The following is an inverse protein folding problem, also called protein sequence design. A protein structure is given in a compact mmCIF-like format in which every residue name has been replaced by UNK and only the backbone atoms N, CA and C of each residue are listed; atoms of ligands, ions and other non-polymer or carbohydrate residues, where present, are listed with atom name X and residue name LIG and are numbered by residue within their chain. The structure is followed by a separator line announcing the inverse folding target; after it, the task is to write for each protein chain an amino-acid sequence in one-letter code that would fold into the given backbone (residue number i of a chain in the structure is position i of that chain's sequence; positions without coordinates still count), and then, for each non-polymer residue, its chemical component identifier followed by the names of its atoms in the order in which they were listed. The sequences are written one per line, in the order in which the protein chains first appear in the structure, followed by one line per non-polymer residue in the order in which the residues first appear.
data_IF_895197415569
#
_entry.id   IF_895197415569
#
_cell.length_a   1.000
_cell.length_b   1.000
_cell.length_c   1.000
_cell.angle_alpha   90.00
_cell.angle_beta   90.00
_cell.angle_gamma   90.00
#
_symmetry.space_group_name_H-M   'P 1'
#
loop_
_entity.id
_entity.type
_entity.pdbx_description
1 polymer ?
#
# COMPACT_ATOMS: atom_id res chain seq x y z
N UNK A 1 -30.21 4.02 9.72
CA UNK A 1 -29.55 4.59 10.08
C UNK A 1 -28.65 5.21 9.43
N UNK A 2 -27.37 5.42 9.63
CA UNK A 2 -26.20 6.09 8.57
C UNK A 2 -24.70 5.07 9.23
N UNK A 3 -23.81 4.18 8.09
CA UNK A 3 -22.59 4.44 9.40
C UNK A 3 -21.78 4.97 7.94
N UNK A 4 -20.71 5.61 8.45
CA UNK A 4 -19.65 6.05 7.54
C UNK A 4 -18.42 5.51 8.52
N UNK A 5 -17.44 5.64 7.16
CA UNK A 5 -15.83 4.83 7.81
C UNK A 5 -14.98 6.13 7.37
N UNK A 6 -14.12 6.61 8.28
CA UNK A 6 -12.88 7.67 8.32
C UNK A 6 -11.96 7.11 7.29
N UNK A 7 -11.01 8.09 6.67
CA UNK A 7 -10.45 7.95 5.52
C UNK A 7 -9.10 6.82 6.40
N UNK A 8 -8.69 7.04 7.79
CA UNK A 8 -8.22 6.12 8.59
C UNK A 8 -8.19 5.20 8.77
N UNK A 9 -9.67 4.15 8.46
CA UNK A 9 -9.76 3.02 8.92
C UNK A 9 -9.44 2.46 7.33
N UNK A 10 -10.59 3.32 6.51
CA UNK A 10 -9.79 2.68 5.10
C UNK A 10 -8.24 2.52 4.77
N UNK A 11 -7.58 3.63 5.31
CA UNK A 11 -5.92 3.03 5.12
C UNK A 11 -5.70 2.03 5.27
N UNK A 12 -5.78 1.97 7.20
CA UNK A 12 -5.65 1.10 7.46
C UNK A 12 -5.94 -0.83 6.80
N UNK A 13 -7.33 -0.80 6.48
CA UNK A 13 -7.77 -1.64 5.37
C UNK A 13 -6.84 -2.26 4.89
N UNK A 14 -6.55 -1.00 3.91
CA UNK A 14 -5.76 -1.12 2.66
C UNK A 14 -4.61 -1.95 2.64
N UNK A 15 -4.04 -1.65 4.02
CA UNK A 15 -2.72 -1.48 4.14
C UNK A 15 -2.21 -2.94 4.69
N UNK A 16 -3.28 -3.78 5.17
CA UNK A 16 -3.47 -4.71 6.06
C UNK A 16 -3.62 -5.41 4.91
N UNK A 17 -4.40 -5.07 3.94
CA UNK A 17 -4.67 -6.30 2.59
C UNK A 17 -3.00 -6.32 1.72
N UNK A 18 -2.72 -5.07 2.01
CA UNK A 18 -1.93 -5.54 1.02
C UNK A 18 -1.04 -6.54 1.30
N UNK A 19 -0.54 -6.35 2.69
CA UNK A 19 0.41 -6.80 3.67
C UNK A 19 0.17 -8.36 3.29
N UNK A 20 -1.15 -8.95 3.35
CA UNK A 20 -1.31 -10.67 3.58
C UNK A 20 -0.81 -11.07 1.97
N UNK A 21 -0.54 -10.96 1.28
CA UNK A 21 -0.10 -11.02 -0.03
C UNK A 21 1.82 -11.29 -0.29
N UNK A 22 1.83 -12.75 -0.35
CA UNK A 22 2.83 -13.24 -0.12
C UNK A 22 4.12 -12.57 -1.11
N UNK A 23 5.16 -12.22 -0.61
CA UNK A 23 5.90 -11.39 -1.44
C UNK A 23 5.94 -10.09 -1.30
N UNK A 24 5.22 -9.47 -0.72
CA UNK A 24 5.10 -7.83 0.00
C UNK A 24 6.37 -7.75 1.40
N UNK A 25 6.94 -6.98 1.33
CA UNK A 25 7.72 -7.14 2.52
C UNK A 25 7.30 -5.99 3.29
N UNK A 26 7.08 -5.03 3.31
CA UNK A 26 6.35 -4.23 4.09
C UNK A 26 6.21 -2.84 2.77
N UNK A 27 5.03 -2.17 3.35
CA UNK A 27 5.14 -0.85 2.99
C UNK A 27 6.07 0.03 3.25
N UNK A 28 6.16 1.06 2.38
CA UNK A 28 7.48 2.17 2.30
C UNK A 28 7.02 3.34 2.43
N UNK A 29 7.86 4.13 2.34
CA UNK A 29 7.73 5.86 3.32
C UNK A 29 8.35 6.77 2.10
N UNK A 30 7.79 6.30 0.83
CA UNK A 30 8.25 7.05 -0.20
C UNK A 30 7.06 8.11 -0.70
N UNK A 31 5.61 7.61 -0.33
CA UNK A 31 5.04 7.49 -1.08
C UNK A 31 4.60 9.22 -0.17
N UNK A 32 4.33 9.95 0.43
CA UNK A 32 4.44 11.19 1.20
C UNK A 32 4.44 12.27 -0.01
N UNK A 33 6.11 12.22 -0.56
CA UNK A 33 6.55 13.17 -1.15
C UNK A 33 5.29 12.94 -2.59
N UNK A 34 5.31 12.04 -2.84
CA UNK A 34 4.50 12.16 -4.01
C UNK A 34 3.21 11.98 -3.90
N UNK A 35 2.36 11.87 -2.66
CA UNK A 35 0.91 11.78 -2.68
C UNK A 35 0.49 13.53 -2.40
N UNK A 36 1.86 14.25 -1.75
CA UNK A 36 0.69 15.53 -1.43
C UNK A 36 0.93 16.49 -2.99
N UNK A 37 1.88 15.50 -3.58
CA UNK A 37 1.34 16.51 -5.30
C UNK A 37 0.05 15.95 -5.49
N UNK A 38 -0.64 15.33 -5.12
CA UNK A 38 -1.82 14.57 -6.18
C UNK A 38 -3.15 15.55 -6.00
N UNK A 39 -3.75 15.36 -7.03
CA UNK A 39 -4.86 16.45 -7.00
C UNK A 39 -6.47 15.56 -6.56
N UNK A 40 -7.38 15.80 -5.71
CA UNK A 40 -8.74 15.59 -5.65
C UNK A 40 -8.38 14.83 -6.46
N UNK A 41 -9.25 13.19 -6.66
CA UNK A 41 -9.52 12.12 -8.00
C UNK A 41 -11.35 12.20 -7.32
N UNK A 42 -11.75 12.28 -6.18
CA UNK A 42 -12.99 12.06 -5.81
C UNK A 42 -13.66 13.82 -5.84
N UNK A 43 -14.44 14.00 -6.73
CA UNK A 43 -14.96 15.42 -5.81
C UNK A 43 -15.98 15.44 -5.09
N UNK A 44 -16.11 16.21 -3.78
CA UNK A 44 -16.45 15.95 -3.06
C UNK A 44 -16.31 14.94 -1.64
N UNK A 45 -15.06 15.26 -2.20
CA UNK A 45 -14.16 13.90 -1.19
C UNK A 45 -14.37 14.18 0.48
N UNK A 46 -14.73 13.66 1.27
CA UNK A 46 -15.18 13.67 2.49
C UNK A 46 -14.01 13.93 3.70
N UNK A 47 -12.73 13.34 2.85
CA UNK A 47 -11.20 13.04 3.62
C UNK A 47 -10.44 12.13 2.80
N UNK A 48 -8.82 12.41 3.47
CA UNK A 48 -7.82 11.81 3.25
C UNK A 48 -6.87 11.50 3.85
N UNK A 49 -6.28 10.37 3.92
CA UNK A 49 -5.43 10.12 4.54
C UNK A 49 -4.45 9.57 4.21
N UNK A 50 -2.87 9.79 4.47
CA UNK A 50 -1.33 9.15 4.23
C UNK A 50 -0.65 9.16 5.59
N UNK A 51 -0.05 7.59 5.36
CA UNK A 51 0.94 7.36 6.28
C UNK A 51 1.82 6.45 5.34
N UNK A 52 3.54 5.86 6.07
CA UNK A 52 3.89 5.32 5.93
C UNK A 52 3.54 4.40 4.14
N UNK A 53 3.30 4.21 3.46
CA UNK A 53 3.32 3.52 1.85
C UNK A 53 2.12 3.40 1.82
N UNK A 54 0.87 4.11 2.27
CA UNK A 54 -0.79 3.80 2.34
C UNK A 54 -1.27 5.18 2.44
N UNK A 55 -1.58 5.51 0.77
CA UNK A 55 -2.67 6.86 1.01
C UNK A 55 -3.67 6.92 0.54
N UNK A 56 -4.99 7.09 0.97
CA UNK A 56 -6.10 6.66 0.00
C UNK A 56 -7.12 8.36 0.66
N UNK A 57 -7.62 8.19 -0.59
CA UNK A 57 -8.90 9.55 -0.18
C UNK A 57 -10.52 9.10 -1.02
N UNK A 58 -11.14 9.15 0.27
CA UNK A 58 -12.72 8.51 0.55
C UNK A 58 -13.60 9.61 0.26
N UNK A 59 -14.77 9.11 -0.45
CA UNK A 59 -16.05 10.03 -0.84
C UNK A 59 -17.09 9.15 0.16
N UNK A 60 -18.43 9.68 -0.52
CA UNK A 60 -18.76 9.19 0.52
C UNK A 60 -19.38 7.82 -0.18
N UNK A 61 -19.57 7.30 -1.63
CA UNK A 61 -19.60 6.25 -2.09
C UNK A 61 -18.23 5.49 -2.46
N UNK A 62 -16.96 6.53 -2.63
CA UNK A 62 -15.93 6.04 -3.47
C UNK A 62 -14.52 6.08 -2.88
N UNK A 63 -13.95 5.27 -2.96
CA UNK A 63 -12.76 5.28 -2.27
C UNK A 63 -10.89 5.19 -3.76
N UNK A 64 -10.06 5.80 -3.10
CA UNK A 64 -8.40 5.57 -4.16
C UNK A 64 -7.55 5.48 -3.70
N UNK A 65 -7.03 4.55 -3.92
CA UNK A 65 -6.01 4.17 -3.04
C UNK A 65 -4.76 4.06 -3.74
N UNK A 66 -3.55 5.09 -2.79
CA UNK A 66 -2.18 4.84 -3.35
C UNK A 66 -1.01 3.58 -2.48
N UNK A 67 -0.83 3.16 -3.03
CA UNK A 67 0.37 2.15 -2.35
C UNK A 67 1.73 2.26 -2.97
N UNK A 68 2.71 2.19 -1.66
CA UNK A 68 3.98 2.09 -2.04
C UNK A 68 4.82 0.75 -1.50
N UNK A 69 5.35 -0.10 -2.57
CA UNK A 69 5.66 -1.55 -1.70
C UNK A 69 6.75 -1.83 -1.59
N UNK A 70 7.71 -1.90 -0.66
CA UNK A 70 8.87 -3.02 -0.90
C UNK A 70 8.75 -4.57 -0.77
N UNK A 71 9.02 -5.07 -1.95
CA UNK A 71 8.73 -6.40 -2.11
C UNK A 71 10.34 -7.56 -2.42
N UNK A 72 9.93 -8.55 -1.81
CA UNK A 72 11.12 -9.50 -1.55
C UNK A 72 11.55 -9.39 -2.77
N UNK A 73 12.92 -10.06 -2.60
CA UNK A 73 13.56 -9.97 -3.92
C UNK A 73 13.42 -11.67 -4.35
N UNK A 74 13.12 -11.64 -5.92
CA UNK A 74 12.72 -12.74 -6.48
C UNK A 74 10.97 -13.11 -6.60
N UNK A 75 10.27 -11.90 -6.25
CA UNK A 75 9.15 -11.84 -6.67
C UNK A 75 8.82 -11.20 -7.70
N UNK A 76 7.74 -12.35 -8.24
CA UNK A 76 7.32 -10.99 -9.92
C UNK A 76 6.77 -9.97 -9.45
N UNK A 77 6.94 -8.48 -9.61
CA UNK A 77 6.70 -7.93 -9.44
C UNK A 77 5.24 -7.41 -10.06
N UNK A 78 5.04 -8.01 -11.48
CA UNK A 78 3.94 -7.96 -12.12
C UNK A 78 3.03 -8.64 -11.30
N UNK A 79 3.15 -10.07 -11.16
CA UNK A 79 1.60 -10.85 -10.68
C UNK A 79 1.56 -10.23 -9.02
N UNK A 80 2.57 -10.08 -8.36
CA UNK A 80 2.27 -9.63 -7.21
C UNK A 80 1.48 -8.18 -7.20
N UNK A 81 1.76 -7.39 -7.65
CA UNK A 81 1.01 -6.30 -8.06
C UNK A 81 -0.30 -6.69 -8.47
N UNK A 82 -0.69 -7.32 -9.33
CA UNK A 82 -2.29 -7.73 -9.30
C UNK A 82 -2.88 -8.26 -8.14
N UNK A 83 -2.23 -9.34 -7.60
CA UNK A 83 -2.62 -9.75 -5.92
C UNK A 83 -2.80 -8.62 -5.42
N UNK A 84 -2.13 -7.80 -5.19
CA UNK A 84 -2.77 -6.57 -4.18
C UNK A 84 -3.67 -6.10 -4.15
N UNK A 85 -3.54 -5.73 -6.04
CA UNK A 85 -4.68 -4.83 -6.29
C UNK A 85 -6.34 -5.73 -5.73
N UNK A 86 -5.94 -6.56 -6.65
CA UNK A 86 -7.14 -7.60 -5.87
C UNK A 86 -7.79 -7.82 -4.71
N UNK A 87 -6.78 -7.87 -3.94
CA UNK A 87 -7.20 -7.86 -2.43
C UNK A 87 -7.58 -6.66 -1.70
N UNK A 88 -6.77 -5.80 -2.08
CA UNK A 88 -7.01 -4.70 -1.64
C UNK A 88 -8.55 -3.90 -1.73
N UNK A 89 -8.37 -3.74 -3.31
CA UNK A 89 -10.20 -4.03 -3.84
C UNK A 89 -11.37 -4.13 -3.18
N UNK A 90 -11.04 -5.71 -2.86
CA UNK A 90 -12.04 -6.65 -2.47
C UNK A 90 -12.47 -6.54 -0.81
N UNK A 91 -11.02 -6.03 -0.28
CA UNK A 91 -11.75 -6.52 0.94
C UNK A 91 -12.03 -5.16 1.72
N UNK A 92 -11.43 -3.87 0.84
CA UNK A 92 -11.84 -2.56 1.69
C UNK A 92 -13.57 -2.34 0.91
N UNK A 93 -13.63 -2.79 -0.25
CA UNK A 93 -15.59 -3.02 -1.03
C UNK A 93 -16.18 -4.03 -0.10
N UNK A 94 -15.52 -4.87 0.62
CA UNK A 94 -16.55 -5.81 1.59
C UNK A 94 -16.46 -5.01 2.96
N UNK A 95 -15.85 -4.55 3.28
CA UNK A 95 -15.67 -4.17 4.83
C UNK A 95 -16.35 -2.69 4.81
N UNK A 96 -16.39 -2.01 3.81
CA UNK A 96 -16.44 -0.63 4.19
C UNK A 96 -17.74 -0.06 3.05
N UNK A 97 -18.42 -0.81 2.22
CA UNK A 97 -19.06 -0.32 1.04
C UNK A 97 -19.23 0.32 -0.13
N UNK A 98 -17.55 0.93 0.11
CA UNK A 98 -17.70 1.98 -0.97
C UNK A 98 -16.58 1.28 -2.47
N UNK A 99 -16.98 1.86 -2.81
CA UNK A 99 -16.36 1.31 -4.76
C UNK A 99 -15.21 2.13 -4.37
N UNK A 100 -14.39 1.07 -4.82
CA UNK A 100 -13.01 1.35 -4.60
C UNK A 100 -12.32 1.72 -6.38
N UNK A 101 -12.50 3.36 -7.21
CA UNK A 101 -12.27 3.19 -8.21
C UNK A 101 -11.00 3.19 -8.70
N UNK A 102 -9.91 3.05 -7.83
CA UNK A 102 -8.42 3.34 -8.36
C UNK A 102 -7.56 2.81 -7.53
N UNK A 103 -6.52 2.13 -7.67
CA UNK A 103 -5.38 1.64 -6.45
C UNK A 103 -4.26 1.84 -6.86
N UNK A 104 -3.58 2.38 -7.27
CA UNK A 104 -2.20 2.71 -7.27
C UNK A 104 -1.23 1.77 -6.88
N UNK A 105 0.04 1.35 -7.29
CA UNK A 105 0.59 0.67 -7.14
C UNK A 105 2.33 0.94 -7.39
N UNK A 106 2.71 1.15 -6.32
CA UNK A 106 4.45 1.64 -6.85
C UNK A 106 5.58 0.70 -5.97
N UNK A 107 6.61 0.92 -6.80
CA UNK A 107 7.57 -0.23 -5.61
C UNK A 107 8.55 0.57 -5.86
N UNK A 108 9.27 0.67 -4.79
CA UNK A 108 9.87 1.64 -4.80
C UNK A 108 11.18 1.08 -4.49
N UNK A 109 10.88 -0.28 -3.99
CA UNK A 109 12.01 -1.04 -3.27
C UNK A 109 12.26 -2.57 -3.03
N UNK A 110 13.30 -3.29 -3.32
CA UNK A 110 13.10 -4.53 -3.04
C UNK A 110 14.13 -4.90 -1.66
N UNK A 111 13.19 -5.88 -0.87
CA UNK A 111 14.07 -6.25 0.32
C UNK A 111 14.97 -7.13 0.28
N UNK A 112 16.50 -7.11 0.13
CA UNK A 112 17.45 -8.32 -0.29
C UNK A 112 17.86 -9.10 1.40
N UNK A 113 17.98 -10.21 1.14
CA UNK A 113 17.73 -11.07 2.29
C UNK A 113 18.99 -10.80 3.00
N UNK A 114 20.19 -10.45 1.95
CA UNK A 114 21.43 -10.41 2.49
C UNK A 114 21.86 -9.33 3.26
N UNK A 115 20.59 -7.91 3.12
CA UNK A 115 21.08 -6.88 3.89
C UNK A 115 20.32 -6.87 4.96
N UNK A 116 19.78 -7.79 5.46
CA UNK A 116 19.24 -7.74 6.78
C UNK A 116 19.82 -8.17 7.83
N UNK A 117 20.70 -9.47 7.66
CA UNK A 117 21.40 -9.95 8.50
C UNK A 117 22.54 -8.78 9.52
N UNK A 118 22.30 -7.81 8.71
CA UNK A 118 23.40 -7.00 8.99
C UNK A 118 24.68 -7.41 9.18
N UNK A 119 23.61 -7.65 9.10
CA UNK A 119 24.16 -7.82 9.01
C UNK A 119 25.32 -8.41 9.42
N UNK A 120 25.29 -8.98 8.88
CA UNK A 120 25.79 -9.40 9.18
C UNK A 120 26.76 -9.67 8.53
N UNK A 121 27.27 -9.56 8.98
CA UNK A 121 27.57 -9.96 8.61
C UNK A 121 28.53 -9.89 8.10
N UNK A 122 28.25 -10.13 8.12
CA UNK A 122 28.74 -10.08 7.48
C UNK A 122 29.06 -10.31 6.32
N UNK A 123 28.93 -10.08 6.36
CA UNK A 123 29.52 -10.12 5.68
C UNK A 123 30.74 -10.36 6.08
N UNK A 124 30.97 -9.67 6.39
CA UNK A 124 31.61 -9.34 6.32
C UNK A 124 32.83 -10.48 5.28
N UNK A 125 32.49 -10.99 5.58
CA UNK A 125 33.27 -11.81 5.51
C UNK A 125 33.31 -12.63 4.23
N UNK A 126 33.08 -12.01 3.62
CA UNK A 126 32.54 -12.16 2.29
C UNK A 126 34.07 -11.93 1.67
N UNK A 127 34.33 -11.45 2.14
CA UNK A 127 35.31 -10.87 1.91
C UNK A 127 36.44 -11.76 1.38
N UNK A 128 36.26 -11.67 1.81
CA UNK A 128 36.58 -12.19 1.44
C UNK A 128 36.97 -12.37 0.97
#
# INVERSE_FOLDING_TARGET
GKTTIASAGVQKIAGMAAREISGVYKLGGGLSRAFGEIRERIPGSTGAAQTSGVGVEVGEKQAAIDLDLIVEYGASIVELAKAVRRNVIGTVEQMTGLEVIEVNISVNDIHIPSEDGGEVATQPARVE
#
